data_IF_692061585852
#
_entry.id   IF_692061585852
#
_cell.length_a   1.000
_cell.length_b   1.000
_cell.length_c   1.000
_cell.angle_alpha   90.00
_cell.angle_beta   90.00
_cell.angle_gamma   90.00
#
_symmetry.space_group_name_H-M   'P 1'
#
loop_
_entity.id
_entity.type
_entity.pdbx_description
1 polymer ?
#
# COMPACT_ATOMS: atom_id res chain seq x y z
N UNK A 1 22.94 -46.95 -11.29
CA UNK A 1 22.54 -46.70 -9.99
C UNK A 1 22.62 -45.04 -9.94
N UNK A 2 21.81 -44.71 -10.36
CA UNK A 2 21.36 -43.38 -9.81
C UNK A 2 20.33 -43.10 -8.59
N UNK A 3 21.18 -42.49 -7.56
CA UNK A 3 20.30 -41.75 -6.31
C UNK A 3 19.72 -40.33 -6.22
N UNK A 4 18.65 -40.81 -5.61
CA UNK A 4 18.05 -39.72 -5.49
C UNK A 4 18.45 -39.14 -4.43
N UNK A 5 18.55 -37.38 -4.39
CA UNK A 5 18.54 -36.59 -2.95
C UNK A 5 17.84 -35.20 -3.27
N UNK A 6 16.94 -35.00 -3.17
CA UNK A 6 16.22 -34.63 -1.80
C UNK A 6 16.03 -33.10 -2.58
N UNK A 7 15.11 -32.19 -2.51
CA UNK A 7 14.64 -31.33 -2.59
C UNK A 7 15.26 -30.41 -1.36
N UNK A 8 15.84 -29.16 -1.45
CA UNK A 8 16.14 -28.33 -0.12
C UNK A 8 15.64 -26.99 -0.57
N UNK A 9 14.24 -26.66 0.18
CA UNK A 9 13.79 -25.34 0.64
C UNK A 9 14.47 -24.51 1.09
N UNK A 10 14.49 -23.00 0.60
CA UNK A 10 15.23 -22.13 1.10
C UNK A 10 14.75 -21.90 2.43
N UNK A 11 15.36 -21.08 3.20
CA UNK A 11 15.25 -20.54 4.85
C UNK A 11 14.22 -19.55 4.84
N UNK A 12 13.18 -19.79 5.72
CA UNK A 12 11.96 -18.73 5.81
C UNK A 12 12.38 -17.77 6.85
N UNK A 13 12.51 -16.15 5.73
CA UNK A 13 13.06 -15.12 6.89
C UNK A 13 11.90 -14.97 7.69
N UNK A 14 11.72 -14.65 8.85
CA UNK A 14 10.99 -14.73 10.18
C UNK A 14 10.14 -13.03 9.80
N UNK A 15 9.05 -13.41 9.80
CA UNK A 15 8.22 -12.51 10.24
C UNK A 15 8.36 -11.47 11.26
N UNK A 16 8.64 -9.94 10.86
CA UNK A 16 8.50 -9.09 12.12
C UNK A 16 6.83 -8.81 12.81
N UNK A 17 6.81 -9.63 13.68
CA UNK A 17 5.54 -9.61 14.52
C UNK A 17 5.22 -8.04 15.11
N UNK A 18 4.33 -6.77 14.77
CA UNK A 18 4.43 -5.90 16.00
C UNK A 18 3.57 -6.53 17.45
N UNK A 19 4.04 -6.90 18.44
CA UNK A 19 3.96 -7.06 19.75
C UNK A 19 4.39 -6.52 20.46
N UNK A 20 4.62 -5.53 20.99
CA UNK A 20 5.28 -4.87 22.09
C UNK A 20 4.40 -4.37 22.83
N UNK A 21 3.14 -4.77 23.80
CA UNK A 21 1.96 -4.06 24.46
C UNK A 21 2.19 -4.62 25.97
N UNK A 22 3.09 -6.19 25.76
CA UNK A 22 3.21 -6.68 27.51
C UNK A 22 4.47 -6.93 27.56
N UNK A 23 5.60 -6.25 27.58
CA UNK A 23 6.72 -6.63 28.49
C UNK A 23 6.53 -5.73 29.78
N UNK A 24 7.22 -6.71 30.60
CA UNK A 24 6.94 -7.03 31.79
C UNK A 24 7.84 -5.67 32.41
N UNK A 25 7.70 -4.72 33.57
CA UNK A 25 8.19 -3.85 34.26
C UNK A 25 9.80 -4.03 34.34
N UNK A 26 9.77 -5.52 34.67
CA UNK A 26 11.19 -5.91 34.70
C UNK A 26 11.65 -5.92 33.61
N UNK A 27 11.17 -6.75 32.76
CA UNK A 27 12.17 -6.40 31.02
C UNK A 27 12.04 -4.76 30.60
N UNK A 28 11.40 -3.92 31.05
CA UNK A 28 11.67 -2.84 30.56
C UNK A 28 12.98 -2.09 31.44
N UNK A 29 12.68 -2.51 32.59
CA UNK A 29 14.17 -1.80 33.59
C UNK A 29 15.28 -2.66 32.94
N UNK A 30 15.46 -3.85 33.07
CA UNK A 30 16.64 -4.98 32.38
C UNK A 30 16.80 -4.35 30.98
N UNK A 31 16.08 -3.80 30.18
CA UNK A 31 16.45 -3.40 29.01
C UNK A 31 16.76 -2.08 28.81
N UNK A 32 16.52 -1.35 29.81
CA UNK A 32 16.96 0.75 29.96
C UNK A 32 18.18 0.39 30.22
N UNK A 33 18.63 -0.22 31.42
CA UNK A 33 20.27 -1.10 32.12
C UNK A 33 21.43 -0.96 30.83
N UNK A 34 20.82 -2.00 30.29
CA UNK A 34 21.18 -2.71 28.76
C UNK A 34 21.90 -1.37 27.86
N UNK A 35 21.06 -0.60 27.65
CA UNK A 35 20.93 0.80 26.99
C UNK A 35 21.66 1.42 27.80
N UNK A 36 21.77 1.94 29.16
CA UNK A 36 22.97 2.67 30.05
C UNK A 36 23.85 2.36 29.88
N UNK A 37 24.08 0.87 29.81
CA UNK A 37 25.19 0.33 29.37
C UNK A 37 26.14 0.64 28.09
N UNK A 38 25.37 0.60 27.41
CA UNK A 38 25.82 0.14 26.07
C UNK A 38 25.93 1.81 25.34
N UNK A 39 25.61 2.81 26.03
CA UNK A 39 25.67 4.54 25.44
C UNK A 39 26.65 4.85 26.79
N UNK A 40 27.04 4.18 27.84
CA UNK A 40 28.29 4.78 28.91
C UNK A 40 27.19 5.78 29.69
N UNK A 41 25.73 5.93 30.07
CA UNK A 41 25.05 6.52 30.73
C UNK A 41 24.98 6.30 32.10
N UNK A 42 25.99 5.19 32.65
CA UNK A 42 26.19 4.86 34.10
C UNK A 42 27.18 5.89 34.76
N UNK A 43 26.30 6.97 35.08
CA UNK A 43 26.89 7.86 36.09
C UNK A 43 28.28 8.07 36.61
N UNK A 44 29.08 9.35 35.56
CA UNK A 44 30.16 9.77 36.65
C UNK A 44 30.15 9.85 37.78
N UNK A 45 29.16 10.17 38.72
CA UNK A 45 28.60 10.21 39.92
C UNK A 45 29.00 9.32 40.87
N UNK A 46 29.47 7.62 40.42
CA UNK A 46 30.09 6.53 41.00
C UNK A 46 31.56 6.35 40.62
N UNK A 47 32.33 7.18 39.55
CA UNK A 47 33.55 6.91 39.34
C UNK A 47 34.67 7.80 40.45
N UNK A 48 34.09 8.45 40.99
CA UNK A 48 35.12 9.28 41.39
C UNK A 48 35.66 9.39 43.43
N UNK A 49 34.84 7.78 43.50
CA UNK A 49 35.55 7.10 44.77
C UNK A 49 36.08 5.65 44.54
N UNK A 50 36.42 5.16 43.90
CA UNK A 50 37.23 3.90 43.77
C UNK A 50 38.69 4.52 43.45
N UNK A 51 39.51 4.38 44.44
CA UNK A 51 41.21 4.68 44.32
C UNK A 51 41.64 3.97 43.12
N UNK A 52 42.19 4.17 42.68
CA UNK A 52 42.94 3.13 41.29
C UNK A 52 43.56 1.42 41.98
N UNK A 53 42.47 0.76 42.18
CA UNK A 53 43.05 -0.79 42.86
C UNK A 53 43.81 -1.21 41.74
N UNK A 54 45.10 -1.18 42.03
CA UNK A 54 46.26 -2.40 41.59
C UNK A 54 45.62 -3.10 40.79
N UNK A 55 44.58 -3.87 40.60
CA UNK A 55 44.11 -4.90 40.14
C UNK A 55 43.62 -4.52 38.62
N UNK A 56 43.33 -3.41 38.75
CA UNK A 56 42.17 -2.60 38.06
C UNK A 56 43.24 -2.59 36.53
N UNK A 57 44.77 -2.18 36.71
CA UNK A 57 45.72 -1.36 35.83
C UNK A 57 46.05 -2.95 35.14
N UNK A 58 46.08 -3.89 35.81
CA UNK A 58 46.31 -5.61 34.99
C UNK A 58 45.51 -5.94 34.48
N UNK A 59 44.01 -5.79 34.42
CA UNK A 59 42.83 -6.26 33.71
C UNK A 59 43.03 -5.62 32.51
N UNK A 60 42.72 -6.55 31.41
CA UNK A 60 43.08 -6.76 29.96
C UNK A 60 41.42 -5.97 29.74
N UNK A 61 40.33 -6.32 30.22
CA UNK A 61 39.44 -5.81 29.80
C UNK A 61 39.09 -4.58 30.73
N UNK A 62 39.80 -3.82 31.63
CA UNK A 62 39.58 -2.41 32.04
C UNK A 62 39.97 -1.49 30.98
N UNK A 63 39.46 -0.24 31.17
CA UNK A 63 39.42 0.69 30.32
C UNK A 63 40.64 1.56 30.71
N UNK A 64 41.62 1.57 31.83
CA UNK A 64 42.91 1.98 32.48
C UNK A 64 44.19 1.06 32.68
N UNK A 65 43.72 -0.33 32.14
CA UNK A 65 44.42 -1.03 31.53
C UNK A 65 46.10 -0.05 30.71
N UNK A 66 47.48 -0.93 32.00
CA UNK A 66 48.44 -0.42 31.35
C UNK A 66 49.57 -1.94 31.06
N UNK A 67 49.54 -1.74 30.18
CA UNK A 67 50.36 -3.02 29.36
C UNK A 67 51.76 -3.26 29.69
N UNK A 68 52.46 -2.13 30.58
CA UNK A 68 54.04 -2.55 31.25
C UNK A 68 53.64 -3.05 32.35
N UNK A 69 52.61 -2.88 33.00
CA UNK A 69 52.31 -3.28 34.52
C UNK A 69 51.71 -4.62 34.50
N UNK A 70 50.78 -5.05 33.46
CA UNK A 70 50.49 -6.36 33.23
C UNK A 70 51.73 -7.14 32.68
N UNK A 71 52.40 -7.24 31.94
CA UNK A 71 53.86 -7.88 31.61
C UNK A 71 54.77 -8.28 32.78
N UNK A 72 54.75 -7.24 33.66
CA UNK A 72 55.61 -7.25 34.43
C UNK A 72 55.01 -8.34 35.72
N UNK A 73 53.89 -7.82 36.13
CA UNK A 73 53.42 -8.61 37.00
C UNK A 73 53.26 -10.31 36.21
N UNK A 74 52.86 -10.53 34.88
CA UNK A 74 52.65 -11.49 34.55
C UNK A 74 54.03 -12.28 34.34
N UNK A 75 55.28 -11.97 34.11
CA UNK A 75 56.27 -12.15 34.11
C UNK A 75 56.93 -13.01 35.48
N UNK A 76 56.80 -11.75 36.06
CA UNK A 76 57.26 -12.20 38.11
C UNK A 76 56.44 -13.39 38.33
N UNK A 77 54.88 -13.67 37.79
CA UNK A 77 54.38 -14.54 38.49
C UNK A 77 54.54 -15.66 37.94
N UNK A 78 54.14 -15.79 36.84
CA UNK A 78 54.15 -17.25 36.27
C UNK A 78 55.31 -17.90 35.55
N UNK A 79 55.10 -19.38 34.46
CA UNK A 79 56.13 -20.34 35.17
C UNK A 79 56.13 -19.79 33.39
N UNK A 80 57.10 -20.78 32.67
CA UNK A 80 57.28 -20.24 31.15
C UNK A 80 56.31 -21.03 30.44
N UNK A 81 55.73 -22.19 31.21
CA UNK A 81 54.79 -22.80 30.41
C UNK A 81 52.87 -21.81 30.23
N UNK A 82 53.21 -21.39 31.56
CA UNK A 82 52.26 -20.57 31.71
C UNK A 82 51.88 -19.37 30.48
N UNK A 83 53.54 -18.42 30.49
CA UNK A 83 53.35 -17.66 29.72
C UNK A 83 53.47 -18.26 28.14
N UNK A 84 53.52 -19.10 27.69
CA UNK A 84 53.51 -19.59 26.39
C UNK A 84 51.99 -20.04 26.47
N UNK A 85 51.38 -20.66 27.09
CA UNK A 85 49.54 -20.70 26.90
C UNK A 85 48.78 -19.71 26.92
N UNK A 86 49.44 -18.72 27.89
CA UNK A 86 49.27 -17.03 27.76
C UNK A 86 48.87 -16.79 26.40
N UNK A 87 50.01 -16.39 26.11
CA UNK A 87 50.37 -16.12 24.70
C UNK A 87 49.63 -16.78 23.84
N UNK A 88 49.79 -18.20 23.34
CA UNK A 88 48.86 -18.69 22.43
C UNK A 88 47.58 -18.49 22.59
N UNK A 89 46.78 -18.53 23.91
CA UNK A 89 45.42 -17.88 24.08
C UNK A 89 45.06 -16.18 23.37
N UNK A 90 46.13 -15.29 23.67
CA UNK A 90 46.04 -13.77 23.34
C UNK A 90 45.98 -13.75 21.99
N UNK A 91 47.30 -14.31 21.32
CA UNK A 91 46.82 -14.76 19.54
C UNK A 91 45.90 -15.04 19.27
N UNK A 92 45.77 -15.99 19.58
CA UNK A 92 43.64 -16.82 19.29
C UNK A 92 42.71 -15.44 19.43
N UNK A 93 43.30 -14.72 20.98
CA UNK A 93 41.89 -13.56 20.79
C UNK A 93 42.15 -12.67 20.13
N UNK A 94 43.48 -12.19 19.70
CA UNK A 94 43.83 -10.74 18.55
C UNK A 94 43.06 -11.63 17.34
N UNK A 95 43.29 -12.64 16.97
CA UNK A 95 43.07 -13.26 15.77
C UNK A 95 41.55 -13.34 15.34
N UNK A 96 40.71 -13.60 16.56
CA UNK A 96 38.96 -13.66 16.61
C UNK A 96 38.17 -12.60 16.79
N UNK A 97 39.32 -11.42 17.43
CA UNK A 97 38.72 -10.12 17.66
C UNK A 97 39.31 -9.14 16.38
N UNK A 98 39.87 -9.24 15.36
CA UNK A 98 40.71 -8.99 14.01
C UNK A 98 39.43 -9.76 13.18
N UNK A 99 38.90 -10.67 13.17
CA UNK A 99 38.00 -11.20 12.63
C UNK A 99 36.42 -10.74 12.79
N UNK A 100 35.96 -10.68 14.34
CA UNK A 100 34.94 -9.83 14.52
C UNK A 100 34.97 -8.23 13.77
N UNK A 101 36.17 -7.58 14.00
CA UNK A 101 36.20 -6.11 13.56
C UNK A 101 35.95 -6.17 12.20
N UNK A 102 36.90 -6.85 11.47
CA UNK A 102 36.84 -6.86 9.79
C UNK A 102 35.07 -7.52 9.64
N UNK A 103 34.70 -8.72 10.02
CA UNK A 103 32.93 -8.66 9.94
C UNK A 103 31.94 -7.76 9.86
N UNK A 104 32.34 -6.80 11.07
CA UNK A 104 31.50 -5.74 11.74
C UNK A 104 31.96 -4.71 10.56
N UNK A 105 33.12 -4.59 10.36
CA UNK A 105 33.44 -3.37 9.06
C UNK A 105 32.66 -3.95 7.74
N UNK A 106 32.97 -4.60 7.65
CA UNK A 106 32.76 -5.47 6.44
C UNK A 106 30.96 -5.52 6.08
N UNK A 107 30.56 -5.84 6.87
CA UNK A 107 29.00 -6.40 6.98
C UNK A 107 28.30 -5.18 6.80
N UNK A 108 28.83 -4.16 8.21
CA UNK A 108 27.95 -3.00 8.38
C UNK A 108 28.56 -1.89 6.95
N UNK A 109 29.62 -1.92 6.67
CA UNK A 109 29.61 -1.12 5.36
C UNK A 109 29.08 -1.81 4.05
N UNK A 110 29.29 -2.81 3.73
CA UNK A 110 28.37 -3.23 2.83
C UNK A 110 26.58 -2.70 2.74
N UNK A 111 26.18 -3.51 4.07
CA UNK A 111 24.98 -3.06 3.79
C UNK A 111 24.17 -1.95 3.96
N UNK A 112 25.80 -0.50 4.93
CA UNK A 112 25.20 0.75 4.42
C UNK A 112 25.08 1.37 2.79
N UNK A 113 26.05 0.54 1.98
CA UNK A 113 26.21 1.29 0.47
C UNK A 113 24.96 0.58 -0.02
N UNK A 114 24.59 -0.56 0.41
CA UNK A 114 23.45 -0.94 -0.18
C UNK A 114 22.07 -0.44 -0.43
N UNK A 115 22.04 -0.28 0.95
CA UNK A 115 20.68 0.65 1.46
C UNK A 115 20.68 2.04 1.21
N UNK A 116 22.29 3.04 0.63
CA UNK A 116 22.16 3.81 0.43
C UNK A 116 22.17 3.99 -1.47
N UNK A 117 22.26 2.66 -2.11
CA UNK A 117 21.79 2.58 -3.56
C UNK A 117 20.46 1.94 -2.80
N UNK A 118 20.06 1.38 -2.45
CA UNK A 118 18.32 1.36 -2.50
C UNK A 118 17.03 2.69 -2.54
N UNK A 119 17.91 3.54 -1.45
CA UNK A 119 17.73 4.74 -1.32
C UNK A 119 17.63 5.34 -2.41
N UNK A 120 18.52 5.56 -2.81
CA UNK A 120 19.13 6.57 -4.50
C UNK A 120 18.11 6.05 -5.27
N UNK A 121 17.81 4.58 -5.69
CA UNK A 121 16.93 4.21 -6.60
C UNK A 121 15.62 4.30 -6.14
N UNK A 122 15.25 4.81 -4.61
CA UNK A 122 14.07 5.33 -4.33
C UNK A 122 13.65 6.67 -4.17
N UNK A 123 14.85 7.42 -4.34
CA UNK A 123 14.71 8.98 -4.55
C UNK A 123 14.44 9.02 -6.35
N UNK A 124 14.62 8.37 -6.82
CA UNK A 124 14.79 8.35 -8.55
C UNK A 124 13.37 8.06 -8.88
N UNK A 125 12.72 6.89 -8.36
CA UNK A 125 11.28 6.65 -8.61
C UNK A 125 10.17 7.55 -8.50
N UNK A 126 10.37 7.88 -6.80
CA UNK A 126 9.63 8.10 -6.33
C UNK A 126 8.78 9.53 -6.89
N UNK A 127 9.59 10.86 -7.64
CA UNK A 127 8.76 11.67 -8.46
C UNK A 127 8.25 10.96 -9.76
N UNK A 128 8.52 9.89 -10.32
CA UNK A 128 7.83 9.57 -11.09
C UNK A 128 6.71 8.76 -10.47
N UNK A 129 6.42 7.98 -9.46
CA UNK A 129 5.48 7.23 -8.97
C UNK A 129 4.49 8.84 -8.39
N UNK A 130 4.86 9.90 -7.82
CA UNK A 130 4.18 10.93 -7.70
C UNK A 130 3.41 11.39 -9.12
N UNK A 131 4.22 11.74 -10.02
CA UNK A 131 3.64 12.03 -11.04
C UNK A 131 2.17 11.37 -11.88
N UNK A 132 2.30 10.10 -11.81
CA UNK A 132 1.54 9.18 -11.53
C UNK A 132 0.40 9.21 -10.81
N UNK A 133 0.27 9.45 -9.45
CA UNK A 133 -0.98 9.73 -8.47
C UNK A 133 -1.13 10.91 -9.09
N UNK A 134 -0.57 11.99 -9.44
CA UNK A 134 -1.21 13.39 -9.20
C UNK A 134 -2.44 13.15 -11.10
N UNK A 135 -1.64 12.51 -11.87
CA UNK A 135 -2.17 12.34 -13.40
C UNK A 135 -3.69 11.38 -12.81
N UNK A 136 -3.58 10.49 -12.01
CA UNK A 136 -4.72 10.20 -11.61
C UNK A 136 -5.68 10.79 -10.61
N UNK A 137 -5.17 11.56 -9.84
CA UNK A 137 -6.40 12.44 -9.34
C UNK A 137 -6.75 13.58 -10.57
N UNK A 138 -6.52 13.71 -11.66
CA UNK A 138 -6.81 14.47 -12.47
C UNK A 138 -7.83 13.98 -13.37
N UNK A 139 -7.48 12.66 -13.61
CA UNK A 139 -8.37 11.67 -14.06
C UNK A 139 -9.53 11.31 -13.17
N UNK A 140 -9.39 11.51 -12.15
CA UNK A 140 -10.49 11.46 -11.21
C UNK A 140 -11.45 12.69 -10.92
N UNK A 141 -10.80 13.37 -10.80
CA UNK A 141 -11.68 14.79 -10.84
C UNK A 141 -12.13 14.87 -12.05
N UNK A 142 -11.93 14.60 -13.36
CA UNK A 142 -12.27 14.83 -14.49
C UNK A 142 -13.55 13.81 -14.61
N UNK A 143 -13.46 12.73 -14.26
CA UNK A 143 -14.62 11.76 -14.39
C UNK A 143 -15.79 12.48 -13.19
N UNK A 144 -15.43 12.86 -12.08
CA UNK A 144 -16.11 13.37 -11.07
C UNK A 144 -16.75 14.77 -11.54
N UNK A 145 -16.38 15.38 -12.21
CA UNK A 145 -17.01 17.00 -13.09
C UNK A 145 -17.98 16.10 -14.48
N UNK A 146 -17.48 14.88 -15.06
CA UNK A 146 -18.50 13.89 -15.99
C UNK A 146 -19.73 13.62 -15.50
N UNK A 147 -19.15 12.84 -14.13
CA UNK A 147 -20.56 12.17 -13.73
C UNK A 147 -21.35 13.23 -13.17
N UNK A 148 -20.99 14.89 -12.25
CA UNK A 148 -21.76 15.60 -12.12
C UNK A 148 -22.17 16.39 -13.18
N UNK A 149 -22.17 15.94 -14.45
CA UNK A 149 -22.49 16.53 -15.76
C UNK A 149 -23.70 15.83 -16.18
N UNK A 150 -23.25 14.86 -15.75
CA UNK A 150 -24.43 13.80 -16.20
C UNK A 150 -25.47 13.39 -15.22
N UNK A 151 -25.44 13.73 -13.91
CA UNK A 151 -25.93 13.74 -13.37
C UNK A 151 -26.90 14.86 -13.26
N UNK A 152 -27.69 14.72 -14.24
CA UNK A 152 -29.05 15.76 -14.27
C UNK A 152 -29.32 16.20 -12.92
N UNK A 153 -29.79 17.09 -12.31
CA UNK A 153 -30.45 17.13 -11.19
C UNK A 153 -31.68 16.37 -11.63
N UNK A 154 -32.23 15.39 -11.04
CA UNK A 154 -33.32 14.39 -10.77
C UNK A 154 -34.38 15.18 -9.85
N UNK A 155 -34.98 16.36 -10.34
CA UNK A 155 -35.91 17.29 -9.81
C UNK A 155 -36.73 16.10 -9.51
N UNK A 156 -37.02 15.49 -8.37
CA UNK A 156 -37.80 14.64 -7.69
C UNK A 156 -38.83 15.80 -7.87
N UNK A 157 -39.61 16.02 -8.76
CA UNK A 157 -40.60 17.41 -8.34
C UNK A 157 -41.33 16.79 -7.32
N UNK A 158 -41.43 16.71 -6.33
CA UNK A 158 -42.95 16.41 -5.65
C UNK A 158 -43.59 18.12 -5.53
N UNK A 159 -43.36 18.98 -6.62
CA UNK A 159 -43.85 19.86 -6.48
C UNK A 159 -45.62 19.73 -6.52
N UNK A 160 -46.94 21.02 -6.11
CA UNK A 160 -48.02 20.74 -5.77
C UNK A 160 -48.02 21.43 -7.47
N UNK A 161 -48.69 20.77 -8.28
CA UNK A 161 -49.15 21.21 -9.52
C UNK A 161 -50.31 21.99 -9.48
N UNK A 162 -50.53 22.67 -9.97
CA UNK A 162 -51.63 23.86 -10.76
C UNK A 162 -51.71 23.12 -12.03
N UNK A 163 -53.61 22.79 -12.59
CA UNK A 163 -53.63 21.64 -13.08
C UNK A 163 -53.11 22.39 -14.53
N UNK A 164 -52.80 23.05 -14.88
CA UNK A 164 -52.38 23.60 -16.44
C UNK A 164 -50.87 22.94 -16.55
N UNK A 165 -50.13 23.17 -15.60
CA UNK A 165 -48.57 22.65 -15.55
C UNK A 165 -48.78 21.06 -15.86
N UNK A 166 -49.59 20.39 -14.79
CA UNK A 166 -49.63 19.01 -15.30
C UNK A 166 -50.22 18.54 -16.81
N UNK A 167 -50.73 19.48 -17.35
CA UNK A 167 -50.61 18.86 -18.78
C UNK A 167 -49.18 19.57 -19.62
N UNK A 168 -48.91 20.08 -19.14
CA UNK A 168 -47.12 20.54 -19.77
C UNK A 168 -46.12 19.58 -19.41
N UNK A 169 -45.93 19.01 -18.24
CA UNK A 169 -45.30 18.12 -17.75
C UNK A 169 -45.54 16.62 -18.20
N UNK A 170 -46.84 16.04 -18.32
CA UNK A 170 -47.35 15.11 -19.02
C UNK A 170 -46.69 14.79 -20.70
N UNK A 171 -47.59 16.15 -21.10
CA UNK A 171 -46.77 16.51 -22.43
C UNK A 171 -45.39 16.18 -23.34
N UNK A 172 -43.96 16.29 -21.81
CA UNK A 172 -42.97 16.73 -22.25
C UNK A 172 -42.39 15.18 -21.97
N UNK A 173 -42.99 14.56 -20.78
CA UNK A 173 -42.68 12.74 -20.88
C UNK A 173 -43.34 12.39 -22.07
N UNK A 174 -44.23 12.38 -22.75
CA UNK A 174 -44.80 11.79 -23.85
C UNK A 174 -43.96 12.22 -25.08
N UNK A 175 -43.34 13.15 -25.28
CA UNK A 175 -42.14 13.62 -26.08
C UNK A 175 -41.21 12.89 -25.90
N UNK A 176 -40.57 12.34 -25.12
CA UNK A 176 -39.16 11.69 -24.28
C UNK A 176 -39.56 10.07 -24.88
N UNK A 177 -40.74 9.85 -24.36
CA UNK A 177 -41.04 8.04 -24.88
C UNK A 177 -41.13 7.91 -26.30
N UNK A 178 -41.38 9.22 -26.81
CA UNK A 178 -41.80 8.99 -28.44
C UNK A 178 -40.08 8.71 -29.03
N UNK A 179 -39.21 9.38 -28.54
CA UNK A 179 -37.65 10.00 -28.95
C UNK A 179 -37.52 8.56 -28.62
N UNK A 180 -37.60 8.12 -27.43
CA UNK A 180 -36.92 6.72 -27.34
C UNK A 180 -37.39 5.37 -27.59
N UNK A 181 -38.95 5.71 -27.96
CA UNK A 181 -39.01 4.82 -29.20
C UNK A 181 -38.54 4.84 -30.56
N UNK A 182 -38.44 6.18 -31.38
CA UNK A 182 -37.82 6.30 -32.19
C UNK A 182 -36.26 5.73 -32.10
N UNK A 183 -35.50 6.09 -30.97
CA UNK A 183 -34.04 5.65 -30.52
C UNK A 183 -34.00 3.72 -30.80
N UNK A 184 -34.85 3.56 -30.32
CA UNK A 184 -35.10 1.33 -30.16
C UNK A 184 -35.33 1.34 -31.62
N UNK A 185 -36.34 2.12 -32.06
CA UNK A 185 -36.65 1.43 -33.60
C UNK A 185 -35.42 1.88 -34.53
N UNK A 186 -34.56 2.68 -34.46
CA UNK A 186 -32.87 3.13 -34.96
C UNK A 186 -32.04 1.77 -34.73
N UNK A 187 -32.22 1.58 -33.25
CA UNK A 187 -31.09 0.37 -32.94
C UNK A 187 -31.32 -1.08 -33.06
N UNK A 188 -32.49 -1.16 -34.16
CA UNK A 188 -33.16 -2.41 -34.04
C UNK A 188 -33.04 -3.62 -32.84
N UNK A 189 -33.93 -2.48 -32.03
CA UNK A 189 -33.73 -3.92 -30.85
C UNK A 189 -34.86 -4.79 -30.99
N UNK A 190 -35.08 -5.49 -30.00
CA UNK A 190 -36.04 -6.86 -30.05
C UNK A 190 -37.47 -6.78 -30.16
N UNK A 191 -38.02 -7.38 -30.92
CA UNK A 191 -39.54 -6.50 -31.75
C UNK A 191 -40.38 -6.95 -30.54
N UNK A 192 -40.37 -7.81 -29.49
CA UNK A 192 -40.90 -8.23 -28.52
C UNK A 192 -41.09 -6.44 -26.99
N UNK A 193 -39.81 -6.16 -26.79
CA UNK A 193 -39.40 -4.86 -26.16
C UNK A 193 -39.98 -4.02 -26.73
N UNK A 194 -39.85 -3.53 -28.04
CA UNK A 194 -40.35 -2.45 -28.51
C UNK A 194 -41.75 -2.59 -28.74
N UNK A 195 -42.63 -4.00 -29.10
CA UNK A 195 -44.37 -3.77 -29.02
C UNK A 195 -44.47 -3.61 -27.36
N UNK A 196 -43.61 -3.57 -26.24
CA UNK A 196 -44.03 -4.08 -25.28
C UNK A 196 -44.17 -2.72 -24.61
N UNK A 197 -43.14 -2.01 -25.06
CA UNK A 197 -42.74 -0.47 -24.62
C UNK A 197 -43.96 0.24 -25.46
N UNK A 198 -44.64 -0.18 -26.53
CA UNK A 198 -45.10 0.53 -27.55
C UNK A 198 -47.40 0.89 -26.88
N UNK A 199 -47.05 -0.90 -26.06
CA UNK A 199 -48.14 -0.91 -26.04
C UNK A 199 -48.57 -0.38 -24.13
N UNK A 200 -47.35 0.12 -23.49
CA UNK A 200 -47.52 0.65 -22.06
C UNK A 200 -47.39 2.05 -21.81
N UNK A 201 -47.18 2.48 -23.55
CA UNK A 201 -47.07 3.92 -23.55
C UNK A 201 -48.30 4.52 -25.00
N UNK A 202 -49.12 3.42 -25.39
CA UNK A 202 -50.22 3.87 -26.58
C UNK A 202 -50.98 5.16 -26.15
N UNK A 203 -51.75 5.37 -25.47
CA UNK A 203 -52.56 6.06 -24.67
C UNK A 203 -51.48 7.24 -24.66
N UNK A 204 -50.53 7.81 -24.01
CA UNK A 204 -50.03 9.02 -23.67
C UNK A 204 -49.76 9.36 -25.24
N UNK A 205 -48.96 8.45 -26.58
CA UNK A 205 -48.46 9.05 -27.83
C UNK A 205 -49.20 9.00 -28.72
N UNK A 206 -51.04 8.69 -28.42
CA UNK A 206 -52.30 8.95 -29.40
C UNK A 206 -52.76 10.05 -29.02
N UNK A 207 -52.37 10.40 -27.45
CA UNK A 207 -52.34 12.11 -27.02
C UNK A 207 -51.93 13.18 -27.56
N UNK A 208 -50.71 12.90 -27.43
CA UNK A 208 -49.90 13.66 -28.60
C UNK A 208 -49.67 13.73 -29.71
N UNK A 209 -50.37 12.50 -30.38
CA UNK A 209 -50.66 12.62 -31.93
C UNK A 209 -51.76 13.25 -32.28
N UNK A 210 -52.89 13.41 -31.75
CA UNK A 210 -53.88 14.48 -31.83
C UNK A 210 -53.60 15.72 -31.92
N UNK A 211 -53.12 16.08 -30.46
CA UNK A 211 -52.35 17.78 -30.41
C UNK A 211 -51.16 17.96 -31.63
N UNK A 212 -49.98 16.99 -32.24
CA UNK A 212 -49.45 17.91 -33.10
C UNK A 212 -49.21 16.78 -34.34
N UNK A 213 -48.97 16.92 -35.57
CA UNK A 213 -49.08 16.89 -37.03
C UNK A 213 -47.79 15.94 -37.07
N UNK A 214 -47.26 16.64 -36.45
CA UNK A 214 -45.51 16.32 -36.81
C UNK A 214 -45.39 15.01 -35.72
N UNK A 215 -45.94 14.76 -34.24
CA UNK A 215 -45.34 13.68 -33.72
C UNK A 215 -46.47 12.46 -34.22
N UNK A 216 -47.67 13.06 -35.05
CA UNK A 216 -48.24 11.73 -35.63
C UNK A 216 -47.89 11.49 -36.53
N UNK A 217 -46.61 12.15 -37.58
CA UNK A 217 -46.13 11.53 -38.21
C UNK A 217 -44.92 10.71 -38.28
N UNK A 218 -44.43 11.31 -36.86
CA UNK A 218 -43.39 10.38 -36.46
C UNK A 218 -43.74 8.95 -35.99
N UNK A 219 -44.74 9.35 -34.70
CA UNK A 219 -45.33 7.84 -35.20
C UNK A 219 -46.04 6.80 -35.75
N UNK A 220 -46.58 7.38 -36.76
CA UNK A 220 -47.25 6.59 -37.96
C UNK A 220 -45.53 5.90 -38.61
N UNK A 221 -44.64 6.80 -38.97
CA UNK A 221 -42.97 6.65 -38.95
C UNK A 221 -42.71 5.23 -38.32
N UNK A 222 -42.32 4.85 -36.66
CA UNK A 222 -42.50 3.73 -36.11
C UNK A 222 -43.63 2.87 -36.41
N UNK A 223 -44.52 3.19 -36.33
CA UNK A 223 -45.69 2.17 -36.69
C UNK A 223 -45.42 1.31 -37.91
N UNK A 224 -45.31 2.12 -38.92
CA UNK A 224 -44.66 1.57 -40.21
C UNK A 224 -43.04 0.51 -40.02
N UNK A 225 -42.61 0.95 -39.32
CA UNK A 225 -41.02 0.32 -38.92
C UNK A 225 -41.45 -1.04 -37.75
N UNK A 226 -42.00 -1.03 -37.10
CA UNK A 226 -42.56 -1.93 -36.38
C UNK A 226 -43.77 -3.04 -36.81
N UNK A 227 -44.36 -2.34 -37.72
CA UNK A 227 -45.50 -3.27 -39.23
C UNK A 227 -44.05 -3.88 -40.03
N UNK A 228 -43.38 -3.61 -40.39
CA UNK A 228 -41.86 -4.22 -41.60
C UNK A 228 -41.12 -5.03 -40.46
N UNK A 229 -41.13 -4.73 -39.18
CA UNK A 229 -40.50 -5.68 -38.35
C UNK A 229 -41.45 -6.87 -37.74
N UNK A 230 -42.20 -6.53 -37.70
CA UNK A 230 -43.30 -7.80 -36.92
C UNK A 230 -43.51 -8.50 -38.55
N UNK A 231 -43.72 -8.39 -39.35
CA UNK A 231 -44.21 -8.73 -41.01
C UNK A 231 -43.06 -9.24 -41.65
N UNK A 232 -41.67 -9.97 -41.12
CA UNK A 232 -40.50 -10.88 -41.61
C UNK A 232 -41.29 -12.29 -41.34
N UNK A 233 -42.21 -13.11 -41.67
CA UNK A 233 -42.43 -13.98 -41.51
C UNK A 233 -41.37 -14.72 -42.35
N UNK A 234 -41.02 -15.85 -42.24
CA UNK A 234 -39.97 -16.58 -42.94
C UNK A 234 -40.62 -17.06 -44.16
N UNK A 235 -39.59 -17.31 -45.30
CA UNK A 235 -40.21 -18.07 -46.75
C UNK A 235 -38.42 -18.17 -46.97
#
# INVERSE_FOLDING_TARGET
MAQTTSGQNPPSYFVSSPSSAKSTLEQRRTRREQFRNFYGLKSDAAAETEGVNDSKLVDIDSPAFKPAAYYEDLTAKSTLSGLMTTTASLSSDIGTLQGARHSLVYNHHHQLFAAGDTISQLNVRTPQLLSVVTNLQQSFSSISQLVDSINLPRTEEQVIVDPEEATTISRRKAQRQLERLRLMVQANESSDRINEFYKINYEALHHLATENNLAKKHLEDCEAAIRQTSGIVPT
#
